data_IF_529578831458
#
_entry.id   IF_529578831458
#
_cell.length_a   1.000
_cell.length_b   1.000
_cell.length_c   1.000
_cell.angle_alpha   90.00
_cell.angle_beta   90.00
_cell.angle_gamma   90.00
#
_symmetry.space_group_name_H-M   'P 1'
#
loop_
_entity.id
_entity.type
_entity.pdbx_description
1 polymer ?
#
# COMPACT_ATOMS: atom_id res chain seq x y z
N UNK A 1 -13.72 -21.11 -3.93
CA UNK A 1 -13.36 -20.22 -4.24
C UNK A 1 -13.38 -19.00 -3.55
N UNK A 2 -14.34 -19.10 -2.69
CA UNK A 2 -14.56 -17.64 -1.75
C UNK A 2 -13.25 -16.99 -0.69
N UNK A 3 -12.53 -18.37 -0.45
CA UNK A 3 -11.66 -18.09 0.67
C UNK A 3 -10.28 -17.41 -0.26
N UNK A 4 -10.17 -17.18 -1.63
CA UNK A 4 -8.90 -16.57 -2.57
C UNK A 4 -8.70 -15.72 -2.17
N UNK A 5 -10.13 -14.87 -2.48
CA UNK A 5 -10.31 -13.26 -1.98
C UNK A 5 -9.39 -13.09 -1.16
N UNK A 6 -9.31 -13.04 -0.30
CA UNK A 6 -8.84 -13.06 1.22
C UNK A 6 -6.81 -12.91 1.63
N UNK A 7 -6.66 -13.34 0.55
CA UNK A 7 -5.32 -13.83 0.49
C UNK A 7 -4.79 -12.25 -0.02
N UNK A 8 -4.98 -11.61 -1.36
CA UNK A 8 -4.74 -10.48 -1.81
C UNK A 8 -5.70 -9.32 -0.64
N UNK A 9 -6.56 -9.37 -0.61
CA UNK A 9 -7.55 -8.39 0.02
C UNK A 9 -6.47 -7.85 1.83
N UNK A 10 -6.70 -9.19 2.56
CA UNK A 10 -5.96 -8.70 3.66
C UNK A 10 -4.92 -8.04 3.73
N UNK A 11 -4.16 -8.52 2.71
CA UNK A 11 -2.94 -7.78 2.54
C UNK A 11 -3.03 -6.30 2.37
N UNK A 12 -3.96 -5.74 1.57
CA UNK A 12 -4.02 -4.53 0.99
C UNK A 12 -5.19 -3.63 2.01
N UNK A 13 -5.84 -4.34 2.67
CA UNK A 13 -6.43 -3.82 3.58
C UNK A 13 -6.00 -3.33 4.72
N UNK A 14 -4.78 -4.28 5.44
CA UNK A 14 -3.78 -3.94 6.36
C UNK A 14 -2.92 -2.74 5.80
N UNK A 15 -2.26 -3.03 4.48
CA UNK A 15 -1.41 -2.26 3.89
C UNK A 15 -2.13 -0.50 4.08
N UNK A 16 -3.00 -0.20 3.27
CA UNK A 16 -3.17 0.89 3.52
C UNK A 16 -4.03 1.25 4.77
N UNK A 17 -4.41 0.62 5.49
CA UNK A 17 -4.99 0.95 7.19
C UNK A 17 -3.36 1.41 7.82
N UNK A 18 -2.46 0.63 7.27
CA UNK A 18 -1.19 1.22 8.23
C UNK A 18 -0.07 2.48 7.55
N UNK A 19 -0.10 2.68 6.06
CA UNK A 19 -0.05 4.04 5.29
C UNK A 19 0.10 5.31 6.43
N UNK A 20 -1.26 5.58 6.84
CA UNK A 20 -1.33 7.07 7.22
C UNK A 20 -1.01 6.61 9.20
N UNK A 21 -0.77 5.31 9.79
CA UNK A 21 -0.73 5.55 10.66
C UNK A 21 1.05 5.68 10.85
N UNK A 22 1.38 4.39 10.17
CA UNK A 22 3.58 4.67 9.92
C UNK A 22 3.89 6.05 9.08
N UNK A 23 2.98 6.51 8.30
CA UNK A 23 3.37 8.09 8.14
C UNK A 23 3.57 8.80 9.15
N UNK A 24 2.51 8.95 9.90
CA UNK A 24 2.27 10.19 11.27
C UNK A 24 3.39 9.65 12.27
N UNK A 25 3.30 8.27 12.60
CA UNK A 25 4.63 7.53 13.83
C UNK A 25 5.95 7.74 13.15
N UNK A 26 6.33 7.71 11.77
CA UNK A 26 7.44 7.93 11.19
C UNK A 26 8.00 9.77 11.48
N UNK A 27 7.22 10.58 11.58
CA UNK A 27 7.25 11.76 11.08
C UNK A 27 7.67 11.85 12.12
N UNK A 28 6.84 11.64 13.67
CA UNK A 28 7.12 11.91 15.41
C UNK A 28 8.40 10.88 15.92
N UNK A 29 8.40 10.29 15.33
CA UNK A 29 9.55 9.34 16.36
C UNK A 29 11.08 8.89 15.54
N UNK A 30 10.54 9.48 14.17
CA UNK A 30 12.05 9.00 13.40
C UNK A 30 11.75 8.20 12.45
N UNK A 31 12.20 8.45 10.85
CA UNK A 31 11.81 7.47 9.84
C UNK A 31 12.57 6.23 9.68
N UNK A 32 13.81 6.07 10.12
CA UNK A 32 14.71 5.26 9.88
C UNK A 32 14.13 4.18 10.79
N UNK A 33 13.61 4.08 11.93
CA UNK A 33 12.94 3.55 13.23
C UNK A 33 11.28 2.27 12.25
N UNK A 34 10.70 3.41 11.85
CA UNK A 34 9.52 2.62 11.44
C UNK A 34 9.72 2.31 9.99
N UNK A 35 10.71 2.60 9.08
CA UNK A 35 11.52 2.15 7.74
C UNK A 35 12.01 0.68 8.36
N UNK A 36 12.82 0.68 8.91
CA UNK A 36 13.37 -0.36 9.24
C UNK A 36 12.53 -1.49 10.14
N UNK A 37 11.32 -1.51 10.96
CA UNK A 37 10.07 -1.87 11.12
C UNK A 37 9.48 -2.61 9.77
N UNK A 38 8.89 -1.56 8.75
CA UNK A 38 8.15 -2.07 7.80
C UNK A 38 9.29 -3.12 6.96
N UNK A 39 10.64 -3.07 7.03
CA UNK A 39 10.77 -4.29 6.05
C UNK A 39 11.14 -5.22 7.19
N UNK A 40 11.15 -5.85 7.94
CA UNK A 40 11.51 -6.37 8.79
C UNK A 40 10.32 -7.29 9.15
N UNK A 41 9.07 -6.77 9.32
CA UNK A 41 7.80 -6.79 8.91
C UNK A 41 7.38 -7.79 7.78
N UNK A 42 7.38 -7.08 6.96
CA UNK A 42 7.22 -8.04 5.47
C UNK A 42 8.32 -8.59 5.12
N UNK A 43 9.71 -9.24 5.73
CA UNK A 43 10.50 -9.82 5.65
C UNK A 43 9.64 -11.40 5.86
N UNK A 44 9.21 -10.81 7.80
CA UNK A 44 8.93 -11.83 8.04
C UNK A 44 7.94 -12.61 7.63
N UNK A 45 6.40 -11.47 7.16
CA UNK A 45 5.53 -12.05 7.08
C UNK A 45 5.91 -12.94 5.62
N UNK A 46 6.51 -12.21 4.78
CA UNK A 46 7.00 -12.92 3.56
C UNK A 46 7.81 -14.40 3.65
N UNK A 47 8.16 -14.73 4.76
CA UNK A 47 8.90 -15.99 5.10
C UNK A 47 7.81 -16.66 5.46
N UNK A 48 6.83 -16.44 6.86
CA UNK A 48 5.86 -17.17 6.74
C UNK A 48 4.35 -17.37 5.81
N UNK A 49 4.05 -16.60 4.57
CA UNK A 49 3.72 -16.23 3.53
C UNK A 49 3.78 -18.15 2.87
N UNK A 50 5.83 -17.96 2.41
CA UNK A 50 5.91 -19.25 1.97
C UNK A 50 5.94 -20.61 2.97
N UNK A 51 5.38 -20.85 3.94
CA UNK A 51 5.37 -21.51 5.06
C UNK A 51 3.96 -22.60 5.00
N UNK A 52 3.03 -21.57 4.22
CA UNK A 52 1.41 -21.72 4.40
C UNK A 52 0.59 -22.96 3.85
N UNK A 53 0.23 -23.83 4.60
CA UNK A 53 -0.21 -24.80 4.35
C UNK A 53 -2.02 -24.64 3.93
N UNK A 54 -2.73 -23.68 4.41
CA UNK A 54 -3.92 -23.45 3.92
C UNK A 54 -3.83 -21.78 3.38
N UNK A 55 -5.41 -21.56 2.77
CA UNK A 55 -5.33 -19.97 2.45
C UNK A 55 -5.78 -19.19 3.23
N UNK A 56 -6.43 -19.86 4.87
CA UNK A 56 -6.89 -19.49 5.81
C UNK A 56 -5.62 -18.53 6.56
N UNK A 57 -4.58 -19.35 6.60
CA UNK A 57 -3.01 -19.37 7.41
C UNK A 57 -2.38 -18.22 6.05
N UNK A 58 -2.51 -18.26 5.02
CA UNK A 58 -1.67 -16.96 3.92
C UNK A 58 -2.24 -15.92 4.18
N UNK A 59 -4.15 -16.16 4.81
CA UNK A 59 -3.99 -14.82 4.53
C UNK A 59 -3.95 -13.90 5.89
N UNK A 60 -3.96 -14.49 6.91
CA UNK A 60 -3.24 -14.17 8.21
C UNK A 60 -1.80 -13.53 7.87
N UNK A 61 -0.84 -14.39 7.52
CA UNK A 61 0.51 -14.24 7.14
C UNK A 61 0.94 -12.71 6.33
N UNK A 62 -0.37 -12.82 5.04
CA UNK A 62 -0.69 -11.81 4.05
C UNK A 62 -0.76 -10.46 4.88
N UNK A 63 -2.09 -10.63 6.25
CA UNK A 63 -1.97 -9.56 6.75
C UNK A 63 -0.77 -8.92 7.68
N UNK A 64 -0.38 -9.74 7.95
CA UNK A 64 1.00 -9.70 9.19
C UNK A 64 2.26 -9.05 7.28
N UNK A 65 2.14 -9.23 6.58
CA UNK A 65 3.15 -8.85 5.31
C UNK A 65 2.52 -7.43 5.20
N UNK A 66 1.53 -7.36 5.26
CA UNK A 66 0.69 -5.63 4.46
C UNK A 66 0.99 -5.03 5.85
N UNK A 67 0.83 -5.35 6.90
CA UNK A 67 1.31 -3.96 8.02
C UNK A 67 2.61 -3.71 7.84
N UNK A 68 3.86 -4.55 7.48
CA UNK A 68 5.16 -3.77 6.72
C UNK A 68 5.11 -3.30 5.29
N UNK A 69 4.36 -3.81 4.39
CA UNK A 69 4.24 -3.02 3.50
C UNK A 69 3.49 -1.52 3.78
N UNK A 70 2.52 -1.30 4.73
CA UNK A 70 2.29 0.13 5.01
C UNK A 70 2.88 1.16 5.53
N UNK A 71 4.23 0.61 6.08
CA UNK A 71 5.32 1.44 6.84
C UNK A 71 6.02 1.52 5.25
N UNK A 72 6.48 0.61 4.62
CA UNK A 72 7.61 0.83 3.16
C UNK A 72 7.31 1.84 2.81
N UNK A 73 6.57 2.25 1.82
CA UNK A 73 5.90 2.82 0.65
C UNK A 73 6.09 4.56 0.93
N UNK A 74 5.73 5.04 2.08
CA UNK A 74 5.10 6.24 2.66
C UNK A 74 6.35 6.64 3.25
N UNK A 75 6.91 6.05 4.15
CA UNK A 75 8.36 6.45 4.70
C UNK A 75 8.97 6.34 3.53
N UNK A 76 9.14 5.57 2.27
CA UNK A 76 10.48 5.54 1.44
C UNK A 76 10.41 7.17 0.52
N UNK A 77 9.04 7.25 0.58
CA UNK A 77 8.88 8.42 -0.40
C UNK A 77 9.39 9.50 0.39
N UNK A 78 8.85 9.68 2.07
CA UNK A 78 9.23 10.95 2.56
C UNK A 78 10.86 11.02 2.69
N UNK A 79 11.63 10.00 3.54
CA UNK A 79 13.29 9.86 3.08
C UNK A 79 13.67 10.10 1.57
N UNK A 80 13.06 10.25 0.62
CA UNK A 80 14.12 10.40 -0.51
C UNK A 80 13.49 11.55 -0.64
N UNK A 81 12.38 12.26 -0.40
CA UNK A 81 11.87 13.87 -0.90
C UNK A 81 13.26 14.93 0.18
N UNK A 82 13.66 14.01 1.76
CA UNK A 82 14.39 14.87 2.62
C UNK A 82 15.19 14.88 2.69
N UNK A 83 15.78 13.96 2.21
CA UNK A 83 17.31 13.51 2.20
C UNK A 83 17.68 14.31 1.16
N UNK A 84 17.41 14.84 0.01
CA UNK A 84 17.71 15.54 -1.45
C UNK A 84 16.95 17.20 -1.31
N UNK A 85 18.05 18.03 -1.89
CA UNK A 85 17.39 19.09 -2.29
C UNK A 85 16.57 18.98 -3.52
N UNK A 86 15.69 20.27 -3.04
CA UNK A 86 14.32 20.14 -3.98
C UNK A 86 14.23 20.56 -5.12
N UNK A 87 15.52 20.31 -5.74
CA UNK A 87 15.71 21.03 -7.49
C UNK A 87 15.77 19.57 -7.66
N UNK A 88 16.47 18.43 -7.14
CA UNK A 88 16.79 16.91 -7.24
C UNK A 88 15.74 16.29 -7.32
N UNK A 89 14.64 16.45 -6.09
CA UNK A 89 13.18 15.46 -6.33
C UNK A 89 12.53 15.20 -7.15
N UNK A 90 12.61 16.20 -8.53
CA UNK A 90 11.89 15.35 -9.22
C UNK A 90 12.65 14.42 -10.41
N UNK A 91 14.18 14.62 -10.26
CA UNK A 91 14.74 14.13 -11.27
C UNK A 91 14.80 12.17 -10.14
N UNK A 92 14.76 12.10 -8.82
CA UNK A 92 14.92 11.11 -8.18
C UNK A 92 13.26 10.42 -8.07
N UNK A 93 12.42 11.18 -7.93
CA UNK A 93 11.06 10.67 -8.00
C UNK A 93 10.60 10.04 -9.42
N UNK A 94 11.40 10.80 -10.45
CA UNK A 94 11.35 9.80 -12.39
C UNK A 94 12.09 8.48 -11.77
N UNK A 95 13.23 8.57 -11.26
CA UNK A 95 14.17 7.48 -11.12
C UNK A 95 13.38 6.64 -10.50
N UNK A 96 12.34 6.58 -9.26
CA UNK A 96 11.70 6.04 -8.79
C UNK A 96 10.79 5.29 -9.14
N UNK A 97 10.16 6.58 -9.99
CA UNK A 97 8.62 5.56 -11.18
C UNK A 97 9.62 4.77 -11.84
N UNK A 98 10.42 4.85 -12.78
CA UNK A 98 11.35 4.15 -13.65
C UNK A 98 11.45 2.54 -13.04
N UNK A 99 11.73 2.77 -11.43
CA UNK A 99 12.41 1.64 -10.81
C UNK A 99 10.96 0.46 -10.86
N UNK A 100 10.04 1.22 -10.18
CA UNK A 100 8.71 0.80 -10.48
C UNK A 100 7.87 0.32 -11.59
N UNK A 101 7.88 0.94 -12.67
CA UNK A 101 7.50 0.80 -13.95
C UNK A 101 8.28 -0.32 -14.69
N UNK A 102 9.77 -0.75 -14.50
CA UNK A 102 10.49 -1.97 -14.53
C UNK A 102 9.54 -2.79 -13.48
N UNK A 103 9.76 -2.63 -12.43
CA UNK A 103 9.59 -3.82 -11.49
C UNK A 103 7.65 -4.28 -11.88
N UNK A 104 6.87 -3.13 -12.36
CA UNK A 104 5.63 -3.77 -12.51
C UNK A 104 5.45 -4.43 -13.94
N UNK A 105 6.53 -4.51 -15.21
CA UNK A 105 6.65 -5.54 -16.10
C UNK A 105 7.16 -6.61 -15.80
N UNK A 106 8.53 -6.49 -14.73
CA UNK A 106 9.24 -7.69 -14.53
C UNK A 106 8.54 -8.51 -13.89
N UNK A 107 7.84 -7.84 -13.06
CA UNK A 107 7.19 -8.84 -11.36
C UNK A 107 6.44 -9.76 -12.05
N UNK A 108 5.47 -9.48 -12.85
CA UNK A 108 4.37 -10.73 -13.59
C UNK A 108 5.46 -11.73 -14.28
N UNK A 109 6.20 -11.50 -15.27
CA UNK A 109 7.00 -12.63 -15.93
C UNK A 109 7.33 -13.77 -14.91
N UNK A 110 8.27 -12.99 -13.77
CA UNK A 110 8.90 -13.88 -13.38
C UNK A 110 8.56 -14.46 -12.08
N UNK A 111 6.76 -13.73 -11.47
CA UNK A 111 5.84 -14.82 -10.51
C UNK A 111 5.13 -15.47 -11.71
N UNK A 112 5.30 -15.37 -13.08
CA UNK A 112 4.34 -16.64 -13.71
C UNK A 112 5.70 -17.58 -13.91
N UNK A 113 6.74 -17.32 -14.23
CA UNK A 113 8.14 -18.47 -14.41
C UNK A 113 8.50 -19.16 -13.02
N UNK A 114 8.40 -18.23 -11.81
CA UNK A 114 8.78 -19.00 -10.52
C UNK A 114 7.72 -20.16 -10.04
N UNK A 115 5.88 -19.85 -10.50
CA UNK A 115 4.98 -20.71 -10.15
C UNK A 115 5.45 -21.56 -11.19
N UNK A 116 5.23 -21.77 -12.30
CA UNK A 116 5.52 -22.53 -13.54
C UNK A 116 6.21 -24.01 -12.94
N UNK A 117 7.62 -23.29 -12.82
CA UNK A 117 8.87 -24.31 -12.52
C UNK A 117 9.21 -24.49 -10.93
N UNK A 118 9.27 -23.51 -10.72
CA UNK A 118 10.01 -23.69 -9.12
C UNK A 118 9.00 -24.08 -7.90
N UNK A 119 7.95 -23.03 -7.74
CA UNK A 119 6.71 -23.75 -6.76
C UNK A 119 6.29 -22.08 -6.32
N UNK A 120 4.64 -21.79 -6.10
CA UNK A 120 4.22 -20.70 -5.64
C UNK A 120 4.91 -19.88 -4.60
N UNK A 121 5.85 -20.69 -4.12
CA UNK A 121 6.05 -20.14 -2.26
C UNK A 121 7.26 -19.44 -2.55
N UNK A 122 7.55 -19.58 -3.76
CA UNK A 122 9.13 -18.55 -4.01
C UNK A 122 8.60 -16.88 -4.19
N UNK A 123 7.52 -17.36 -4.44
CA UNK A 123 7.02 -15.61 -5.03
C UNK A 123 7.24 -15.00 -3.53
N UNK A 124 6.96 -15.46 -2.28
CA UNK A 124 7.12 -15.06 -1.19
C UNK A 124 8.66 -14.81 -1.13
N UNK A 125 9.30 -16.19 -0.84
CA UNK A 125 11.34 -16.46 -0.68
C UNK A 125 11.89 -15.02 -1.87
N UNK A 126 11.22 -14.78 -2.08
CA UNK A 126 12.61 -13.89 -3.55
C UNK A 126 12.66 -12.23 -2.68
N UNK A 127 11.54 -12.29 -1.80
CA UNK A 127 11.26 -10.76 -1.24
C UNK A 127 12.40 -10.78 -0.13
N UNK A 128 12.93 -12.14 0.57
CA UNK A 128 13.70 -11.95 1.81
C UNK A 128 15.37 -11.65 1.45
N UNK A 129 15.78 -11.90 0.60
CA UNK A 129 17.15 -11.30 0.08
C UNK A 129 17.13 -9.72 -0.24
N UNK A 130 16.23 -9.28 -1.05
CA UNK A 130 15.59 -7.83 -1.63
C UNK A 130 15.62 -6.98 -0.14
N UNK A 131 14.72 -7.35 0.54
CA UNK A 131 13.98 -7.27 2.21
C UNK A 131 15.67 -7.02 2.77
N UNK A 132 16.30 -8.41 3.24
CA UNK A 132 17.73 -7.53 3.76
C UNK A 132 18.52 -7.19 3.44
N UNK A 133 18.68 -6.77 1.95
CA UNK A 133 20.13 -6.36 1.61
C UNK A 133 19.64 -4.85 1.57
N UNK A 134 17.65 -4.58 1.12
CA UNK A 134 17.59 -3.00 1.64
C UNK A 134 17.55 -2.57 3.48
N UNK A 135 17.55 -3.78 4.19
CA UNK A 135 17.64 -3.33 5.58
C UNK A 135 19.32 -3.28 5.86
N UNK A 136 19.89 -4.00 5.32
CA UNK A 136 21.26 -3.54 5.82
C UNK A 136 21.49 -2.08 5.24
N UNK A 137 21.33 -1.63 4.28
CA UNK A 137 21.41 -0.75 3.65
C UNK A 137 21.34 0.61 4.17
N UNK A 138 19.45 0.50 4.59
CA UNK A 138 19.55 1.63 5.65
C UNK A 138 19.83 1.35 6.85
N UNK A 139 20.07 0.19 7.41
CA UNK A 139 20.78 0.48 9.32
C UNK A 139 22.19 1.44 8.81
N UNK A 140 23.31 0.81 7.71
CA UNK A 140 24.36 1.52 7.68
C UNK A 140 24.68 2.62 7.30
N UNK A 141 23.97 2.95 6.09
CA UNK A 141 24.02 4.13 5.24
C UNK A 141 23.19 5.42 5.70
N UNK A 142 21.95 4.93 5.91
CA UNK A 142 21.38 5.55 6.16
C UNK A 142 21.06 6.67 7.83
N UNK A 143 21.56 7.36 8.04
CA UNK A 143 22.16 8.71 8.94
C UNK A 143 20.63 9.34 9.21
N UNK A 144 19.98 9.87 10.04
CA UNK A 144 18.61 10.08 10.25
C UNK A 144 19.16 11.68 11.01
N UNK A 145 19.14 12.50 10.80
CA UNK A 145 19.11 13.63 12.27
C UNK A 145 17.58 13.76 12.77
N UNK A 146 17.50 12.85 13.87
CA UNK A 146 16.23 13.01 14.80
C UNK A 146 15.80 14.31 15.01
N UNK A 147 15.26 15.52 14.77
CA UNK A 147 14.49 16.64 14.99
C UNK A 147 13.49 16.48 16.12
N UNK A 148 13.27 15.90 17.02
CA UNK A 148 12.42 15.46 18.39
C UNK A 148 11.48 16.80 18.45
N UNK A 149 10.59 17.22 17.80
CA UNK A 149 9.37 17.93 17.90
C UNK A 149 8.63 16.86 18.98
N UNK A 150 8.61 17.43 20.29
CA UNK A 150 7.07 16.72 21.16
C UNK A 150 5.60 16.67 20.78
N UNK A 151 5.52 15.66 19.40
CA UNK A 151 4.61 16.05 18.92
C UNK A 151 3.65 15.02 19.96
N UNK A 152 2.42 15.20 20.04
CA UNK A 152 1.37 14.32 21.34
C UNK A 152 0.80 13.36 19.31
N UNK A 153 0.92 12.02 19.91
CA UNK A 153 -0.22 11.22 19.36
C UNK A 153 -1.52 11.24 19.55
N UNK A 154 -2.26 12.22 18.60
CA UNK A 154 -4.14 11.86 18.42
C UNK A 154 -4.27 10.02 18.21
N UNK A 155 -4.09 9.43 19.03
CA UNK A 155 -4.86 8.19 19.29
C UNK A 155 -5.52 8.02 18.67
N UNK A 156 -7.13 8.86 19.31
CA UNK A 156 -8.57 8.72 18.68
C UNK A 156 -8.84 9.32 17.06
N UNK A 157 -8.00 10.26 16.70
CA UNK A 157 -7.84 10.52 15.03
C UNK A 157 -7.21 9.09 14.30
N UNK A 158 -6.15 8.63 15.30
CA UNK A 158 -5.84 7.19 14.37
C UNK A 158 -6.31 6.49 14.37
N UNK A 159 -7.70 6.22 15.22
CA UNK A 159 -8.38 4.95 15.44
C UNK A 159 -9.45 4.97 14.84
N UNK A 160 -10.25 6.24 14.57
CA UNK A 160 -11.24 6.30 14.02
C UNK A 160 -10.53 6.45 12.51
N UNK A 161 -9.60 7.20 12.13
CA UNK A 161 -9.22 7.28 10.97
C UNK A 161 -8.73 5.50 9.90
N UNK A 162 -8.66 4.60 11.09
CA UNK A 162 -8.18 3.37 10.68
C UNK A 162 -9.56 2.52 10.93
N UNK A 163 -10.40 2.65 11.46
CA UNK A 163 -11.45 2.30 11.49
C UNK A 163 -12.60 2.85 9.91
N UNK A 164 -12.46 3.88 9.67
CA UNK A 164 -12.64 4.52 8.45
C UNK A 164 -12.40 3.68 7.59
N UNK A 165 -10.78 3.73 7.21
CA UNK A 165 -10.29 2.84 5.86
C UNK A 165 -10.38 1.81 5.81
N UNK A 166 -10.99 0.58 6.93
CA UNK A 166 -11.08 -0.52 7.58
C UNK A 166 -12.51 -0.77 6.48
N UNK A 167 -13.47 -0.13 7.60
CA UNK A 167 -14.40 0.09 6.74
C UNK A 167 -15.27 -0.39 5.58
N UNK A 168 -14.36 0.91 4.52
CA UNK A 168 -14.73 1.37 3.29
C UNK A 168 -13.93 0.02 2.49
N UNK A 169 -12.52 -0.12 2.89
CA UNK A 169 -12.08 -1.35 2.19
C UNK A 169 -12.25 -2.42 2.09
N UNK A 170 -13.22 -2.86 3.30
CA UNK A 170 -14.30 -4.15 3.20
C UNK A 170 -15.08 -3.66 2.34
N UNK A 171 -16.24 -2.59 2.43
CA UNK A 171 -17.00 -2.18 2.05
C UNK A 171 -17.10 -2.60 0.38
N UNK A 172 -16.04 -1.82 -0.21
CA UNK A 172 -15.57 -2.00 -1.42
C UNK A 172 -14.94 -3.78 -2.04
N UNK A 173 -14.52 -4.35 -1.03
CA UNK A 173 -13.75 -6.04 -1.19
C UNK A 173 -15.11 -6.43 -1.57
N UNK A 174 -15.78 -6.55 -0.74
CA UNK A 174 -17.01 -7.50 -0.26
C UNK A 174 -18.06 -7.28 -1.31
N UNK A 175 -18.34 -6.39 -1.54
CA UNK A 175 -19.75 -5.42 -2.62
C UNK A 175 -19.57 -6.12 -3.38
N UNK A 176 -20.49 -6.61 -4.36
CA UNK A 176 -21.03 -7.12 -5.51
C UNK A 176 -20.11 -8.20 -5.70
N UNK A 177 -19.07 -8.65 -4.79
CA UNK A 177 -18.13 -10.25 -4.94
C UNK A 177 -18.69 -11.03 -3.88
N UNK A 178 -18.17 -10.81 -2.73
CA UNK A 178 -18.85 -11.94 -1.50
C UNK A 178 -20.58 -11.74 -0.93
N UNK A 179 -20.83 -10.07 -1.06
CA UNK A 179 -22.32 -9.90 -0.42
C UNK A 179 -22.73 -9.09 -1.98
N UNK A 180 -23.85 -8.56 -2.07
CA UNK A 180 -24.70 -7.64 -2.85
C UNK A 180 -24.50 -6.76 -2.21
N UNK A 181 -24.33 -5.10 -3.00
CA UNK A 181 -24.12 -4.37 -2.64
C UNK A 181 -25.15 -3.72 -1.64
N UNK A 182 -26.62 -4.36 -1.75
CA UNK A 182 -27.29 -3.96 -0.70
C UNK A 182 -27.44 -5.00 0.58
N UNK A 183 -26.30 -5.35 0.64
CA UNK A 183 -26.98 -6.40 1.73
C UNK A 183 -26.85 -5.43 2.56
N UNK A 184 -27.26 -5.94 4.45
CA UNK A 184 -26.81 -5.36 5.93
C UNK A 184 -25.46 -5.28 6.27
N UNK A 185 -24.54 -5.94 5.82
CA UNK A 185 -23.54 -6.43 5.61
C UNK A 185 -22.53 -4.92 5.20
N UNK A 186 -22.67 -5.30 3.76
CA UNK A 186 -21.75 -3.81 2.91
C UNK A 186 -22.93 -2.41 3.39
N UNK A 187 -24.25 -2.53 3.75
CA UNK A 187 -24.04 -1.30 4.06
C UNK A 187 -23.94 -0.71 5.60
N UNK A 188 -23.72 -1.78 6.31
CA UNK A 188 -23.43 -1.30 7.61
C UNK A 188 -21.41 -1.47 7.27
N UNK A 189 -20.83 -1.63 6.53
CA UNK A 189 -19.94 -1.00 6.50
C UNK A 189 -19.34 0.34 5.96
N UNK A 190 -20.26 0.64 5.32
CA UNK A 190 -20.73 1.62 4.76
C UNK A 190 -20.99 2.74 5.89
N UNK A 191 -21.65 2.47 6.56
CA UNK A 191 -22.72 3.28 7.23
C UNK A 191 -21.34 3.74 8.55
N UNK A 192 -20.65 2.49 8.69
CA UNK A 192 -19.47 2.40 10.29
C UNK A 192 -18.19 3.67 9.37
N UNK A 193 -18.16 3.81 7.87
CA UNK A 193 -17.28 4.18 7.33
C UNK A 193 -17.55 5.84 7.60
N UNK A 194 -18.79 6.05 7.47
CA UNK A 194 -19.80 7.45 7.35
C UNK A 194 -19.28 8.14 9.13
N UNK A 195 -19.93 6.80 9.91
CA UNK A 195 -19.72 7.88 11.18
C UNK A 195 -17.90 8.05 11.37
N UNK A 196 -17.01 6.84 11.58
CA UNK A 196 -15.76 7.41 11.63
C UNK A 196 -15.57 8.18 10.88
N UNK A 197 -15.14 8.50 9.56
CA UNK A 197 -15.26 9.52 8.78
C UNK A 197 -15.25 10.78 9.75
N UNK A 198 -16.88 10.89 10.09
CA UNK A 198 -17.40 11.95 10.42
C UNK A 198 -17.13 12.30 11.84
N UNK A 199 -16.54 11.00 12.79
CA UNK A 199 -15.87 11.58 14.09
C UNK A 199 -14.12 11.85 13.88
N UNK A 200 -13.65 11.12 12.96
CA UNK A 200 -12.34 11.89 12.50
C UNK A 200 -12.07 13.32 12.35
N UNK A 201 -13.21 13.54 11.07
CA UNK A 201 -13.11 14.91 10.87
C UNK A 201 -13.28 15.93 12.01
N UNK A 202 -14.12 15.55 12.82
CA UNK A 202 -14.51 16.52 14.16
C UNK A 202 -13.47 16.53 15.22
N UNK A 203 -12.88 15.38 15.33
CA UNK A 203 -11.61 15.55 15.86
C UNK A 203 -10.37 16.30 15.56
N UNK A 204 -10.09 15.74 14.41
CA UNK A 204 -9.15 16.38 13.76
C UNK A 204 -9.35 18.10 13.66
N UNK A 205 -10.42 18.47 13.42
CA UNK A 205 -10.45 20.09 13.53
C UNK A 205 -10.21 20.50 15.01
N UNK A 206 -10.30 19.79 16.41
CA UNK A 206 -10.03 20.19 17.32
C UNK A 206 -8.98 19.97 18.52
N UNK A 207 -7.94 18.90 17.10
CA UNK A 207 -6.63 18.65 18.25
C UNK A 207 -5.20 19.44 17.56
N UNK A 208 -4.52 20.25 18.16
CA UNK A 208 -3.57 20.88 18.04
C UNK A 208 -2.53 20.41 16.95
N UNK A 209 -2.51 19.14 16.97
CA UNK A 209 -1.45 18.45 16.03
C UNK A 209 -2.64 17.97 14.96
N UNK A 210 -2.97 17.73 14.17
CA UNK A 210 -3.57 17.06 13.16
C UNK A 210 -2.91 16.38 12.28
N UNK A 211 -3.60 14.76 12.36
CA UNK A 211 -2.64 13.70 11.31
C UNK A 211 -2.79 14.90 9.52
N UNK A 212 -4.22 15.18 9.18
CA UNK A 212 -4.55 15.22 8.31
C UNK A 212 -4.44 17.49 8.50
N UNK A 213 -3.51 18.24 8.07
CA UNK A 213 -4.09 19.68 8.29
C UNK A 213 -4.96 20.05 7.11
N UNK A 214 -6.25 20.64 7.42
CA UNK A 214 -7.45 20.79 6.33
C UNK A 214 -6.73 22.33 5.57
N UNK A 215 -5.67 23.11 6.53
CA UNK A 215 -5.60 24.24 6.32
C UNK A 215 -4.82 24.55 5.05
N UNK A 216 -3.99 22.66 4.77
CA UNK A 216 -2.90 23.07 3.47
C UNK A 216 -4.53 23.03 1.95
N UNK A 217 -5.44 22.65 2.23
CA UNK A 217 -6.07 22.50 1.37
C UNK A 217 -6.92 23.70 0.46
N UNK A 218 -6.59 24.96 1.69
CA UNK A 218 -6.88 26.29 1.41
C UNK A 218 -5.90 26.69 -0.07
N UNK A 219 -4.89 26.26 0.39
CA UNK A 219 -3.54 26.75 -0.94
C UNK A 219 -4.45 25.63 -2.24
N UNK A 220 -4.93 26.57 -3.33
CA UNK A 220 -5.02 26.29 -4.81
C UNK A 220 -4.01 25.31 -5.21
N UNK A 221 -2.87 25.58 -5.12
CA UNK A 221 -1.71 24.52 -5.42
C UNK A 221 -1.90 23.15 -4.94
N UNK A 222 -1.76 23.41 -3.69
CA UNK A 222 -1.78 22.07 -2.67
C UNK A 222 -3.40 21.11 -3.11
N UNK A 223 -4.24 21.74 -3.36
CA UNK A 223 -5.53 21.12 -3.48
C UNK A 223 -5.40 20.62 -4.89
N UNK A 224 -4.80 21.26 -6.41
CA UNK A 224 -5.22 21.35 -7.46
C UNK A 224 -4.61 19.73 -7.40
N UNK A 225 -2.89 19.98 -6.72
CA UNK A 225 -1.94 18.75 -7.08
C UNK A 225 -2.64 17.44 -6.47
N UNK A 226 -3.44 17.97 -5.28
CA UNK A 226 -3.81 16.47 -4.94
C UNK A 226 -5.03 16.02 -5.57
N UNK A 227 -5.63 16.96 -5.69
CA UNK A 227 -6.84 16.46 -7.24
C UNK A 227 -6.56 15.22 -8.58
N UNK A 228 -5.50 16.47 -9.01
CA UNK A 228 -4.61 15.49 -10.20
C UNK A 228 -3.75 13.95 -9.55
N UNK A 229 -2.96 13.80 -8.80
CA UNK A 229 -2.86 12.90 -8.18
C UNK A 229 -3.91 12.21 -7.67
N UNK A 230 -4.75 12.05 -7.52
CA UNK A 230 -6.35 11.36 -7.04
C UNK A 230 -6.65 10.38 -8.60
N UNK A 231 -6.62 11.60 -9.63
CA UNK A 231 -7.58 11.01 -10.73
C UNK A 231 -6.41 10.76 -11.75
N UNK A 232 -5.12 10.98 -11.85
CA UNK A 232 -3.98 10.36 -12.14
C UNK A 232 -3.83 8.74 -11.14
N UNK A 233 -3.83 8.65 -9.86
CA UNK A 233 -3.72 7.76 -9.72
C UNK A 233 -5.32 6.71 -10.25
N UNK A 234 -6.25 6.90 -10.39
CA UNK A 234 -7.57 6.29 -10.40
C UNK A 234 -7.47 5.76 -11.62
N UNK A 235 -6.98 6.74 -12.69
CA UNK A 235 -6.55 6.17 -14.62
C UNK A 235 -5.40 5.11 -14.49
N UNK A 236 -4.70 5.24 -13.44
CA UNK A 236 -3.32 4.82 -13.45
C UNK A 236 -3.57 3.24 -12.89
N UNK A 237 -4.50 2.93 -12.06
CA UNK A 237 -5.43 1.77 -11.30
C UNK A 237 -5.98 1.13 -12.37
N UNK A 238 -7.06 1.80 -13.08
CA UNK A 238 -7.95 1.40 -14.06
C UNK A 238 -7.10 1.17 -15.59
N UNK A 239 -6.41 1.60 -15.65
CA UNK A 239 -6.16 1.16 -17.10
C UNK A 239 -4.85 -0.02 -16.53
N UNK A 240 -4.25 -0.38 -15.44
CA UNK A 240 -3.17 -1.41 -15.45
C UNK A 240 -3.63 -2.48 -15.33
N UNK A 241 -5.06 -2.54 -14.82
CA UNK A 241 -5.92 -3.65 -14.18
C UNK A 241 -6.97 -4.13 -15.33
N UNK A 242 -7.36 -3.14 -16.23
CA UNK A 242 -8.62 -3.31 -17.88
C UNK A 242 -7.43 -3.73 -18.72
N UNK A 243 -6.32 -3.17 -19.26
CA UNK A 243 -5.26 -3.15 -20.49
C UNK A 243 -5.39 -4.90 -20.24
N UNK A 244 -4.53 -5.34 -19.37
CA UNK A 244 -4.26 -6.97 -19.51
C UNK A 244 -5.38 -7.66 -19.54
N UNK A 245 -6.96 -7.16 -19.40
CA UNK A 245 -8.18 -7.93 -19.38
C UNK A 245 -8.63 -7.85 -20.84
N UNK A 246 -8.56 -6.59 -21.40
CA UNK A 246 -9.00 -6.34 -22.54
C UNK A 246 -7.98 -6.97 -23.39
N UNK A 247 -7.10 -7.18 -23.37
CA UNK A 247 -5.60 -7.74 -24.36
C UNK A 247 -6.27 -9.31 -24.30
N UNK A 248 -6.28 -9.75 -23.43
CA UNK A 248 -6.79 -11.48 -22.92
C UNK A 248 -7.72 -11.25 -24.00
N UNK A 249 -8.97 -10.94 -23.61
CA UNK A 249 -10.36 -11.51 -23.82
C UNK A 249 -10.84 -10.67 -24.99
N UNK A 250 -10.51 -9.81 -25.79
CA UNK A 250 -10.88 -9.12 -27.06
C UNK A 250 -9.87 -9.74 -28.15
N UNK A 251 -8.31 -9.58 -27.92
CA UNK A 251 -7.19 -9.45 -29.06
C UNK A 251 -7.13 -11.01 -29.01
N UNK A 252 -6.66 -12.08 -27.89
CA UNK A 252 -6.68 -13.22 -28.32
C UNK A 252 -8.36 -14.07 -28.85
N UNK A 253 -8.95 -13.68 -28.90
CA UNK A 253 -10.49 -14.21 -29.33
C UNK A 253 -10.53 -13.78 -31.19
N UNK A 254 -9.89 -12.66 -31.05
CA UNK A 254 -9.74 -12.14 -32.60
C UNK A 254 -8.96 -12.81 -33.46
N UNK A 255 -8.21 -13.39 -32.60
CA UNK A 255 -6.55 -14.43 -33.36
C UNK A 255 -5.94 -13.49 -33.81
N UNK A 256 -5.72 -12.51 -33.01
CA UNK A 256 -4.26 -11.96 -32.90
C UNK A 256 -3.39 -12.67 -31.80
N UNK A 257 -2.12 -13.01 -32.09
CA UNK A 257 -1.48 -13.53 -31.58
C UNK A 257 0.00 -12.37 -31.38
N UNK A 258 -0.30 -10.87 -30.67
CA UNK A 258 0.78 -10.17 -30.53
C UNK A 258 1.82 -10.69 -30.15
N UNK A 259 3.02 -11.52 -30.78
CA UNK A 259 3.81 -11.84 -30.18
C UNK A 259 4.16 -12.98 -29.43
N UNK A 260 4.40 -14.34 -29.23
CA UNK A 260 4.70 -15.00 -28.20
C UNK A 260 5.55 -14.17 -27.53
N UNK A 261 4.33 -13.62 -26.79
CA UNK A 261 4.80 -13.14 -25.00
C UNK A 261 4.58 -14.64 -24.50
N UNK A 262 6.06 -14.82 -24.56
CA UNK A 262 6.53 -15.95 -23.50
C UNK A 262 5.93 -15.61 -22.01
N UNK A 263 4.30 -16.14 -21.50
CA UNK A 263 4.13 -15.88 -20.95
C UNK A 263 3.60 -17.20 -20.70
#
# INVERSE_FOLDING_TARGET
MHQFVWVISAYMIAEMAGMPIFGKLSDMYGRKRFFIFGILMFIIGSALCGTADSITELSIYRAIQGIGGGALIPICYTILIDAVNPNIRGKLMGLFGAVYGLSSVFGPLLGAFITDYIGWQWVFYINIPFGIVSLLMVAVYYKETVYREKQRIDWLGAITLVGAVVCLMFALQFGGQLYDWYSPEVIGLIFGFIIFIGIFITVERRVAEPIISFRMFKDKLFASSNLIAILSGAAFITASVYIPIFMQGVLYSLGFKPFRMIF
#
